data_IF_594973592375
#
_entry.id   IF_594973592375
#
_cell.length_a   1.000
_cell.length_b   1.000
_cell.length_c   1.000
_cell.angle_alpha   90.00
_cell.angle_beta   90.00
_cell.angle_gamma   90.00
#
_symmetry.space_group_name_H-M   'P 1'
#
loop_
_entity.id
_entity.type
_entity.pdbx_description
1 polymer ?
#
# COMPACT_ATOMS: atom_id res chain seq x y z
N UNK A 1 -7.37 8.88 15.08
CA UNK A 1 -7.38 8.33 14.05
C UNK A 1 -8.26 7.15 14.39
N UNK A 2 -9.05 7.23 13.50
CA UNK A 2 -9.88 5.86 13.86
C UNK A 2 -9.26 4.14 13.30
N UNK A 3 -9.27 3.85 14.33
CA UNK A 3 -8.38 2.60 14.82
C UNK A 3 -8.88 1.45 13.18
N UNK A 4 -10.27 1.30 12.94
CA UNK A 4 -10.78 0.25 12.06
C UNK A 4 -10.05 0.80 10.29
N UNK A 5 -9.57 2.23 10.16
CA UNK A 5 -9.30 2.51 9.03
C UNK A 5 -7.91 2.02 8.69
N UNK A 6 -6.85 2.24 9.59
CA UNK A 6 -5.68 1.93 9.72
C UNK A 6 -5.55 0.51 9.53
N UNK A 7 -6.60 -0.81 10.31
CA UNK A 7 -6.49 -2.02 10.16
C UNK A 7 -7.15 -2.23 8.78
N UNK A 8 -7.83 -1.87 8.40
CA UNK A 8 -8.26 -2.03 6.85
C UNK A 8 -7.05 -1.22 5.95
N UNK A 9 -6.59 -0.95 5.69
CA UNK A 9 -5.41 -0.57 4.54
C UNK A 9 -4.45 -1.53 5.14
N UNK A 10 -4.32 -1.99 6.43
CA UNK A 10 -3.29 -2.95 7.23
C UNK A 10 -3.62 -4.28 6.66
N UNK A 11 -4.91 -4.91 6.71
CA UNK A 11 -5.37 -6.12 5.94
C UNK A 11 -5.14 -6.49 4.49
N UNK A 12 -5.87 -5.08 4.10
CA UNK A 12 -6.19 -5.36 2.35
C UNK A 12 -4.88 -5.34 1.59
N UNK A 13 -3.34 -4.57 2.52
CA UNK A 13 -1.85 -4.53 1.93
C UNK A 13 -1.36 -5.65 1.99
N UNK A 14 -1.60 -6.53 3.24
CA UNK A 14 -1.35 -7.79 3.77
C UNK A 14 -1.75 -9.38 2.97
N UNK A 15 -3.04 -8.77 2.49
CA UNK A 15 -4.16 -9.46 1.59
C UNK A 15 -3.30 -9.61 0.37
N UNK A 16 -3.12 -8.48 -0.04
CA UNK A 16 -2.46 -8.30 -1.40
C UNK A 16 -1.40 -8.67 -1.47
N UNK A 17 -0.50 -8.62 -1.08
CA UNK A 17 1.05 -9.78 -0.48
C UNK A 17 0.79 -11.08 -0.66
N UNK A 18 -0.41 -11.52 0.05
CA UNK A 18 -0.48 -12.60 0.00
C UNK A 18 -1.32 -13.53 -1.41
N UNK A 19 -1.78 -12.30 -2.39
CA UNK A 19 -2.30 -12.30 -3.69
C UNK A 19 -1.14 -12.41 -5.10
N UNK A 20 0.17 -11.53 -4.35
CA UNK A 20 0.95 -11.35 -4.95
C UNK A 20 2.31 -13.08 -4.89
N UNK A 21 2.07 -13.53 -3.88
CA UNK A 21 2.78 -14.87 -3.35
C UNK A 21 1.76 -15.90 -4.14
N UNK A 22 0.63 -15.97 -4.56
CA UNK A 22 -0.03 -16.73 -4.49
C UNK A 22 -0.12 -17.12 -6.42
N UNK A 23 0.25 -15.59 -6.60
CA UNK A 23 0.52 -16.10 -8.03
C UNK A 23 2.00 -16.24 -8.49
N UNK A 24 2.42 -15.76 -7.22
CA UNK A 24 3.97 -16.31 -7.80
C UNK A 24 4.71 -17.58 -7.57
N UNK A 25 3.50 -18.83 -6.45
CA UNK A 25 3.56 -19.96 -6.54
C UNK A 25 3.08 -20.64 -8.35
N UNK A 26 1.74 -19.83 -8.17
CA UNK A 26 1.01 -20.52 -9.89
C UNK A 26 2.04 -20.71 -10.59
N UNK A 27 2.88 -19.17 -11.34
CA UNK A 27 3.90 -18.86 -12.33
C UNK A 27 4.94 -20.18 -12.08
N UNK A 28 5.29 -20.14 -11.29
CA UNK A 28 6.69 -21.15 -10.69
C UNK A 28 6.19 -22.32 -10.92
N UNK A 29 4.69 -22.67 -10.32
CA UNK A 29 4.41 -24.46 -10.53
C UNK A 29 3.85 -24.94 -11.93
N UNK A 30 3.53 -23.89 -13.10
CA UNK A 30 2.98 -23.52 -14.31
C UNK A 30 0.99 -24.03 -13.96
N UNK A 31 0.76 -23.71 -12.51
CA UNK A 31 -0.99 -24.21 -12.72
C UNK A 31 -1.82 -22.93 -13.23
N UNK A 32 -2.09 -22.56 -14.21
CA UNK A 32 -2.62 -21.28 -14.70
C UNK A 32 -4.54 -21.53 -13.83
N UNK A 33 -4.49 -22.64 -13.92
CA UNK A 33 -6.22 -22.35 -13.00
C UNK A 33 -5.56 -21.49 -11.19
N UNK A 34 -4.78 -21.49 -10.65
CA UNK A 34 -4.78 -21.25 -9.53
C UNK A 34 -4.92 -19.25 -9.72
N UNK A 35 -4.31 -19.19 -11.11
CA UNK A 35 -4.04 -17.53 -11.23
C UNK A 35 -5.31 -16.77 -10.93
N UNK A 36 -6.83 -17.27 -11.74
CA UNK A 36 -8.06 -16.42 -11.60
C UNK A 36 -7.98 -16.26 -10.28
N UNK A 37 -8.10 -17.09 -9.52
CA UNK A 37 -9.08 -17.01 -7.91
C UNK A 37 -7.45 -16.06 -7.42
N UNK A 38 -6.49 -16.72 -7.61
CA UNK A 38 -5.18 -15.65 -6.87
C UNK A 38 -5.53 -13.85 -7.27
N UNK A 39 -5.46 -13.60 -8.34
CA UNK A 39 -6.36 -12.63 -9.27
C UNK A 39 -7.68 -11.99 -8.19
N UNK A 40 -8.42 -12.70 -8.68
CA UNK A 40 -9.85 -12.66 -7.43
C UNK A 40 -9.18 -11.90 -5.75
N UNK A 41 -8.55 -12.76 -5.06
CA UNK A 41 -8.23 -12.11 -3.53
C UNK A 41 -7.50 -11.06 -4.06
N UNK A 42 -6.56 -11.22 -4.89
CA UNK A 42 -5.85 -9.47 -5.02
C UNK A 42 -6.30 -8.36 -5.30
N UNK A 43 -7.29 -8.60 -6.44
CA UNK A 43 -8.16 -7.65 -6.56
C UNK A 43 -9.26 -7.17 -5.36
N UNK A 44 -9.77 -7.56 -4.91
CA UNK A 44 -10.33 -7.52 -3.48
C UNK A 44 -9.57 -7.45 -2.27
N UNK A 45 -8.48 -7.23 -2.38
CA UNK A 45 -7.34 -7.09 -0.90
C UNK A 45 -6.73 -5.52 -1.23
N UNK A 46 -6.60 -5.45 -2.74
CA UNK A 46 -6.56 -4.19 -3.14
C UNK A 46 -7.24 -3.27 -3.09
N UNK A 47 -8.52 -3.78 -3.00
CA UNK A 47 -9.64 -2.80 -3.50
C UNK A 47 -9.62 -2.50 -1.79
N UNK A 48 -9.72 -3.32 -0.49
CA UNK A 48 -9.89 -2.86 0.71
C UNK A 48 -8.41 -1.91 1.21
N UNK A 49 -7.52 -2.18 0.38
CA UNK A 49 -6.05 -1.27 0.79
C UNK A 49 -6.42 0.01 0.16
N UNK A 50 -6.76 0.71 -0.69
CA UNK A 50 -7.01 1.77 -1.57
C UNK A 50 -8.43 2.76 -0.44
N UNK A 51 -9.59 1.69 -0.07
CA UNK A 51 -10.25 2.42 0.32
C UNK A 51 -9.75 3.05 2.03
N UNK A 52 -9.32 1.86 2.77
CA UNK A 52 -8.37 2.54 3.97
C UNK A 52 -7.29 3.43 3.82
N UNK A 53 -6.53 3.38 3.06
CA UNK A 53 -5.49 4.33 2.78
C UNK A 53 -6.24 5.86 2.41
N UNK A 54 -6.89 5.81 1.36
CA UNK A 54 -7.08 6.91 0.74
C UNK A 54 -8.43 7.87 1.92
N UNK A 55 -9.06 6.99 2.91
CA UNK A 55 -9.80 7.50 4.01
C UNK A 55 -8.53 7.94 4.96
N UNK A 56 -7.60 7.56 5.32
CA UNK A 56 -6.35 7.73 5.94
C UNK A 56 -5.94 8.96 6.02
N UNK A 57 -5.89 8.94 4.40
CA UNK A 57 -5.38 10.25 3.86
C UNK A 57 -5.92 12.05 3.98
N UNK A 58 -7.44 11.37 4.07
CA UNK A 58 -8.76 12.44 4.30
C UNK A 58 -8.81 12.64 5.10
N UNK A 59 -8.11 12.11 6.33
CA UNK A 59 -8.54 12.63 7.78
C UNK A 59 -7.16 13.52 8.26
N UNK A 60 -6.25 13.12 7.09
CA UNK A 60 -4.97 14.07 7.41
C UNK A 60 -4.74 15.30 6.98
N UNK A 61 -5.52 14.97 5.93
CA UNK A 61 -5.51 16.65 5.25
C UNK A 61 -5.86 17.25 5.92
N UNK A 62 -4.98 18.50 5.60
CA UNK A 62 -5.24 20.12 6.43
C UNK A 62 -6.32 20.73 5.91
N UNK A 63 -7.58 21.45 6.28
CA UNK A 63 -8.67 22.12 6.67
C UNK A 63 -8.06 22.97 5.27
N UNK A 64 -9.08 23.43 4.13
CA UNK A 64 -8.48 24.10 3.30
C UNK A 64 -7.88 23.70 2.38
N UNK A 65 -6.97 22.62 2.40
CA UNK A 65 -5.60 22.50 1.61
C UNK A 65 -5.68 21.16 1.20
N UNK A 66 -7.36 20.30 1.06
CA UNK A 66 -7.80 19.04 0.90
C UNK A 66 -7.49 18.51 -0.33
N UNK A 67 -8.13 19.33 -1.62
CA UNK A 67 -7.55 19.43 -2.90
C UNK A 67 -6.35 19.21 -3.57
N UNK A 68 -5.65 20.05 -2.74
CA UNK A 68 -3.89 20.21 -2.59
C UNK A 68 -3.16 18.71 -2.60
N UNK A 69 -4.09 18.00 -1.52
CA UNK A 69 -2.95 16.76 -0.85
C UNK A 69 -3.93 15.63 -1.66
N UNK A 70 -5.00 15.82 -2.30
CA UNK A 70 -6.01 15.04 -2.93
C UNK A 70 -5.35 14.70 -4.67
N UNK A 71 -4.67 16.42 -5.43
CA UNK A 71 -4.02 16.19 -6.51
C UNK A 71 -2.35 15.67 -6.05
N UNK A 72 -1.70 15.86 -4.90
CA UNK A 72 -0.92 14.96 -4.74
C UNK A 72 -0.68 13.62 -4.60
N UNK A 73 -1.76 13.13 -4.11
CA UNK A 73 -1.88 11.06 -3.99
C UNK A 73 -1.96 11.15 -5.45
N UNK A 74 -3.05 12.12 -6.69
CA UNK A 74 -3.22 11.26 -7.89
C UNK A 74 -1.85 11.83 -9.04
N UNK A 75 -1.07 12.59 -8.56
CA UNK A 75 -0.08 12.57 -9.29
C UNK A 75 1.22 11.52 -8.76
N UNK A 76 1.34 11.24 -7.42
CA UNK A 76 1.85 9.86 -7.14
C UNK A 76 1.60 8.65 -7.60
N UNK A 77 0.30 8.11 -7.36
CA UNK A 77 -0.15 7.38 -8.10
C UNK A 77 -0.30 6.90 -9.49
N UNK A 78 -0.83 8.47 -10.37
CA UNK A 78 -0.54 8.44 -11.40
C UNK A 78 1.47 8.27 -11.81
N UNK A 79 2.36 8.72 -11.75
CA UNK A 79 3.76 8.45 -11.40
C UNK A 79 4.21 7.09 -11.27
N UNK A 80 3.49 6.63 -10.07
CA UNK A 80 3.86 4.77 -9.69
C UNK A 80 3.03 3.66 -10.61
N UNK A 81 2.05 4.54 -11.31
CA UNK A 81 1.52 3.41 -12.36
C UNK A 81 2.02 3.34 -13.57
N UNK A 82 2.54 4.68 -14.38
CA UNK A 82 3.59 5.25 -15.35
C UNK A 82 5.00 4.11 -15.22
N UNK A 83 5.66 4.46 -13.84
CA UNK A 83 6.93 3.91 -14.16
C UNK A 83 6.44 2.33 -13.80
N UNK A 84 5.34 1.82 -13.09
CA UNK A 84 5.26 0.36 -12.78
C UNK A 84 4.92 -0.24 -14.57
N UNK A 85 4.50 0.40 -14.98
CA UNK A 85 4.04 0.07 -17.14
C UNK A 85 5.32 0.23 -17.51
N UNK A 86 6.14 0.50 -17.56
CA UNK A 86 7.50 1.27 -18.35
C UNK A 86 8.61 0.08 -17.50
N UNK A 87 8.41 -0.36 -15.99
CA UNK A 87 9.20 -1.45 -15.68
C UNK A 87 9.00 -2.91 -15.70
N UNK A 88 7.62 -3.09 -15.86
CA UNK A 88 6.95 -4.22 -16.60
C UNK A 88 7.03 -4.82 -18.29
N UNK A 89 6.94 -3.54 -19.29
CA UNK A 89 7.17 -3.75 -20.49
C UNK A 89 8.59 -3.63 -20.62
N UNK A 90 9.74 -3.05 -19.85
CA UNK A 90 11.06 -2.91 -20.02
C UNK A 90 12.11 -5.16 -19.46
N UNK A 91 10.64 -5.20 -18.49
CA UNK A 91 11.21 -6.62 -17.44
C UNK A 91 10.56 -7.81 -18.62
N UNK A 92 9.46 -7.52 -19.65
CA UNK A 92 8.32 -8.81 -20.29
C UNK A 92 9.73 -8.78 -21.32
N UNK A 93 9.67 -7.03 -21.93
CA UNK A 93 10.99 -7.29 -22.96
C UNK A 93 12.31 -8.08 -22.87
N UNK A 94 13.08 -7.93 -21.72
CA UNK A 94 14.10 -8.24 -21.37
C UNK A 94 14.51 -9.21 -21.02
N UNK A 95 13.64 -10.20 -20.61
CA UNK A 95 13.82 -11.57 -19.62
C UNK A 95 12.81 -12.32 -20.99
N UNK A 96 11.67 -12.13 -20.97
CA UNK A 96 10.62 -13.14 -21.84
C UNK A 96 11.04 -12.91 -23.24
N UNK A 97 11.14 -12.14 -24.35
CA UNK A 97 11.58 -12.01 -25.52
C UNK A 97 12.81 -12.17 -25.59
N UNK A 98 13.79 -11.99 -24.19
CA UNK A 98 15.77 -12.39 -25.14
C UNK A 98 15.64 -13.61 -24.92
N UNK A 99 14.73 -14.70 -24.34
CA UNK A 99 14.43 -16.19 -24.45
C UNK A 99 15.80 -16.54 -23.26
N UNK A 100 16.14 -15.54 -22.32
CA UNK A 100 17.17 -15.68 -20.99
C UNK A 100 16.35 -16.32 -19.71
N UNK A 101 15.29 -16.14 -19.83
CA UNK A 101 14.47 -16.85 -18.52
C UNK A 101 13.35 -17.60 -19.45
N UNK A 102 13.05 -18.52 -18.39
CA UNK A 102 11.64 -19.16 -18.71
C UNK A 102 10.42 -18.44 -18.49
N UNK A 103 8.99 -18.43 -19.25
CA UNK A 103 8.21 -17.33 -18.77
C UNK A 103 7.80 -17.33 -17.23
N UNK A 104 7.60 -18.54 -16.82
CA UNK A 104 7.08 -19.16 -15.42
C UNK A 104 8.24 -18.57 -14.29
N UNK A 105 9.29 -18.38 -15.03
CA UNK A 105 10.37 -17.73 -13.96
C UNK A 105 10.46 -16.14 -13.86
N UNK A 106 10.30 -15.96 -14.80
CA UNK A 106 10.13 -14.18 -15.30
C UNK A 106 8.92 -13.25 -14.90
N UNK A 107 7.98 -14.18 -14.53
CA UNK A 107 6.90 -13.79 -14.03
C UNK A 107 6.65 -14.21 -12.91
N UNK A 108 7.38 -15.14 -12.12
CA UNK A 108 7.47 -15.16 -10.45
C UNK A 108 8.31 -14.71 -9.74
N UNK A 109 8.75 -13.80 -10.63
CA UNK A 109 9.96 -12.60 -10.00
C UNK A 109 9.27 -11.59 -10.04
N UNK A 110 8.51 -11.03 -11.18
CA UNK A 110 7.69 -10.15 -10.94
C UNK A 110 6.71 -9.95 -9.85
N UNK A 111 6.12 -10.73 -10.05
CA UNK A 111 5.20 -10.77 -8.50
C UNK A 111 5.58 -11.26 -7.43
N UNK A 112 7.17 -11.83 -7.35
CA UNK A 112 7.79 -11.93 -6.39
C UNK A 112 8.27 -10.67 -5.36
N UNK A 113 8.70 -9.91 -6.48
CA UNK A 113 9.20 -8.20 -6.14
C UNK A 113 7.94 -7.58 -5.60
N UNK A 114 7.33 -7.74 -6.83
CA UNK A 114 5.25 -6.60 -6.07
C UNK A 114 5.10 -6.92 -5.12
N UNK A 115 5.29 -8.47 -4.24
CA UNK A 115 4.97 -8.87 -3.23
C UNK A 115 5.74 -8.34 -1.70
N UNK A 116 7.06 -7.96 -2.18
CA UNK A 116 8.11 -7.63 -1.21
C UNK A 116 7.76 -6.03 -1.36
N UNK A 117 7.51 -5.63 -2.37
CA UNK A 117 7.13 -3.89 -2.37
C UNK A 117 5.63 -3.98 -1.68
N UNK A 118 4.90 -4.48 -1.78
CA UNK A 118 3.64 -4.01 -1.05
C UNK A 118 3.91 -4.93 0.50
N UNK A 119 4.59 -5.57 0.98
CA UNK A 119 5.21 -6.04 2.26
C UNK A 119 5.84 -4.59 2.89
N UNK A 120 6.84 -3.92 2.14
CA UNK A 120 7.35 -2.55 2.39
C UNK A 120 6.65 -1.80 2.49
N UNK A 121 5.38 -1.60 1.19
CA UNK A 121 4.38 -0.23 1.86
C UNK A 121 3.71 -0.41 3.00
N UNK A 122 3.18 -1.73 3.49
CA UNK A 122 2.38 -1.70 4.57
C UNK A 122 3.71 -1.74 6.01
N UNK A 123 4.57 -2.09 5.88
CA UNK A 123 5.63 -1.55 7.23
C UNK A 123 5.98 0.10 7.57
N UNK A 124 6.13 0.72 5.81
CA UNK A 124 5.91 2.11 6.14
C UNK A 124 4.55 2.74 6.86
N UNK A 125 3.38 2.11 6.52
CA UNK A 125 2.28 2.35 6.61
C UNK A 125 2.07 1.90 8.42
N UNK A 126 2.56 1.09 8.64
CA UNK A 126 2.99 0.70 10.64
C UNK A 126 3.43 1.81 10.90
N UNK A 127 4.57 2.52 10.24
CA UNK A 127 5.38 3.30 10.76
C UNK A 127 4.54 4.86 10.98
N UNK A 128 4.07 5.10 10.06
CA UNK A 128 3.07 6.10 10.18
C UNK A 128 1.76 5.69 11.63
N UNK A 129 2.83 6.47 12.53
CA UNK A 129 1.82 6.14 13.60
C UNK A 129 1.37 7.87 14.47
N UNK A 130 -0.30 7.87 14.28
CA UNK A 130 -0.68 9.06 14.74
C UNK A 130 -0.55 8.67 16.06
N UNK A 131 -0.31 7.74 17.13
CA UNK A 131 -0.15 8.21 18.05
C UNK A 131 0.79 9.54 18.92
N UNK A 132 1.84 9.90 18.13
CA UNK A 132 2.60 10.71 18.86
C UNK A 132 1.58 12.01 18.92
N UNK A 133 0.62 12.04 18.45
CA UNK A 133 -0.51 13.48 18.27
C UNK A 133 -1.43 13.38 19.54
N UNK A 134 -1.60 11.97 19.76
CA UNK A 134 -2.60 12.00 21.14
C UNK A 134 -2.27 11.89 22.41
N UNK A 135 -0.53 11.50 22.57
CA UNK A 135 0.02 11.64 23.56
C UNK A 135 0.55 13.50 24.22
N UNK A 136 0.43 14.15 23.88
CA UNK A 136 1.08 15.62 23.68
C UNK A 136 -0.02 16.49 23.78
N UNK A 137 -1.38 16.30 23.76
CA UNK A 137 -1.99 17.09 23.22
C UNK A 137 -3.08 16.85 24.80
N UNK A 138 -2.97 15.87 25.53
CA UNK A 138 -3.65 15.94 26.93
C UNK A 138 -2.57 16.59 28.50
N UNK A 139 -1.27 16.33 28.15
CA UNK A 139 -0.72 16.86 29.45
C UNK A 139 -0.33 18.07 28.82
N UNK A 140 -0.20 18.52 28.31
CA UNK A 140 -0.02 20.54 27.93
C UNK A 140 -1.16 20.95 27.99
N UNK A 141 -2.26 21.29 27.70
CA UNK A 141 -3.64 21.62 28.19
C UNK A 141 -3.91 21.56 29.34
N UNK A 142 -3.54 20.55 29.78
CA UNK A 142 -3.97 20.25 31.82
C UNK A 142 -2.60 21.48 32.27
N UNK A 143 -1.92 21.24 32.03
CA UNK A 143 -0.42 22.12 32.84
C UNK A 143 -0.60 23.54 32.48
N UNK A 144 -1.32 24.22 31.20
CA UNK A 144 -1.58 24.91 30.98
C UNK A 144 -2.53 26.13 31.32
N UNK A 145 -3.62 25.38 31.53
CA UNK A 145 -4.77 25.86 32.48
C UNK A 145 -4.73 25.28 33.86
N UNK A 146 -4.17 24.95 33.84
CA UNK A 146 -3.66 24.86 35.73
C UNK A 146 -2.98 25.91 36.13
N UNK A 147 -2.16 26.52 35.73
CA UNK A 147 -1.29 27.55 35.92
C UNK A 147 -1.96 28.92 35.41
N UNK A 148 -3.06 29.15 34.67
CA UNK A 148 -3.85 30.10 34.46
C UNK A 148 -4.97 30.47 35.41
N UNK A 149 -5.27 29.59 36.10
CA UNK A 149 -5.90 29.41 37.51
C UNK A 149 -5.17 29.88 39.18
N UNK A 150 -4.08 30.04 38.60
CA UNK A 150 -3.47 30.28 40.09
C UNK A 150 -2.64 31.63 40.25
N UNK A 151 -2.76 32.59 38.87
CA UNK A 151 -2.29 33.37 38.71
C UNK A 151 -3.78 34.80 38.55
#
# INVERSE_FOLDING_TARGET
VNMPKKLLATLGGLGTAGGFALITVAALSTLPDLVSPALFIMGLSIGVFNVGALSMMMEMAVEGHTGLYMGLWGMAQGIGTGLANILSGALHTGLIESQLLAPSVAYGLIFGMEGVLMVAAVAVLHGISVQQFQYLDHTDITATMALDSVT
#
